data_IF_715236765778
#
_entry.id   IF_715236765778
#
_cell.length_a   1.000
_cell.length_b   1.000
_cell.length_c   1.000
_cell.angle_alpha   90.00
_cell.angle_beta   90.00
_cell.angle_gamma   90.00
#
_symmetry.space_group_name_H-M   'P 1'
#
loop_
_entity.id
_entity.type
_entity.pdbx_description
1 polymer ?
#
# COMPACT_ATOMS: atom_id res chain seq x y z
N UNK A 1 -11.55 -8.82 -11.77
CA UNK A 1 -10.78 -8.43 -11.00
C UNK A 1 -10.89 -8.12 -9.84
N UNK A 2 -10.52 -8.76 -8.46
CA UNK A 2 -11.04 -8.23 -7.19
C UNK A 2 -10.34 -6.37 -7.01
N UNK A 3 -11.49 -5.70 -6.81
CA UNK A 3 -10.87 -4.40 -6.48
C UNK A 3 -10.32 -4.18 -5.61
N UNK A 4 -9.10 -3.53 -5.95
CA UNK A 4 -8.64 -3.01 -4.62
C UNK A 4 -9.27 -1.93 -3.82
N UNK A 5 -9.04 -1.95 -2.39
CA UNK A 5 -9.97 -1.16 -1.68
C UNK A 5 -8.74 -0.37 -0.86
N UNK A 6 -8.30 0.80 -1.37
CA UNK A 6 -7.07 1.92 -0.58
C UNK A 6 -7.85 2.20 0.62
N UNK A 7 -6.74 2.17 1.72
CA UNK A 7 -6.89 2.97 3.02
C UNK A 7 -5.86 4.23 3.63
N UNK A 8 -6.07 5.37 3.21
CA UNK A 8 -5.30 6.55 3.56
C UNK A 8 -4.00 6.14 4.47
N UNK A 9 -4.82 5.79 5.45
CA UNK A 9 -4.26 5.42 7.01
C UNK A 9 -4.61 4.05 7.29
N UNK A 10 -3.19 2.99 7.12
CA UNK A 10 -2.88 1.97 7.80
C UNK A 10 -2.89 1.50 8.58
N UNK A 11 -3.36 0.61 9.25
CA UNK A 11 -2.58 -0.16 10.89
C UNK A 11 -1.41 -0.03 11.15
N UNK A 12 -0.49 0.40 12.13
CA UNK A 12 0.93 -0.20 12.66
C UNK A 12 1.42 -1.24 12.29
N UNK A 13 2.34 -1.87 11.34
CA UNK A 13 2.64 -2.95 10.79
C UNK A 13 1.68 -3.65 9.61
N UNK A 14 0.73 -2.87 9.35
CA UNK A 14 -0.23 -3.21 8.20
C UNK A 14 -0.46 -1.95 6.86
N UNK A 15 0.73 -1.17 7.02
CA UNK A 15 0.68 -0.19 5.84
C UNK A 15 1.33 -0.56 4.65
N UNK A 16 1.22 0.68 3.46
CA UNK A 16 2.07 0.12 2.37
C UNK A 16 3.11 -0.12 2.46
N UNK A 17 4.03 0.36 3.28
CA UNK A 17 5.59 -0.02 3.46
C UNK A 17 5.90 -0.91 3.70
N UNK A 18 4.99 -1.83 4.59
CA UNK A 18 5.17 -3.36 5.02
C UNK A 18 4.60 -4.17 4.35
N UNK A 19 3.65 -3.85 2.88
CA UNK A 19 2.92 -4.57 2.03
C UNK A 19 4.46 -4.83 0.82
N UNK A 20 4.21 -6.02 0.23
CA UNK A 20 5.38 -7.02 -0.73
C UNK A 20 5.26 -6.36 -2.03
N UNK A 21 3.67 -6.39 -2.07
CA UNK A 21 3.36 -5.22 -3.49
C UNK A 21 3.53 -4.03 -3.48
N UNK A 22 3.96 -3.21 -2.44
CA UNK A 22 4.13 -1.34 -2.91
C UNK A 22 5.58 -1.97 -3.38
N UNK A 23 5.86 -0.60 -4.29
CA UNK A 23 7.14 -0.13 -4.52
C UNK A 23 7.02 1.04 -4.30
N UNK A 24 8.35 1.47 -3.45
CA UNK A 24 8.37 2.71 -2.73
C UNK A 24 9.05 3.41 -4.26
N UNK A 25 8.50 4.96 -3.74
CA UNK A 25 9.00 5.63 -5.34
C UNK A 25 9.80 7.17 -4.31
N UNK A 26 9.47 7.89 -3.61
CA UNK A 26 9.79 8.94 -2.56
C UNK A 26 9.62 9.39 -1.57
N UNK A 27 10.02 7.51 -0.69
CA UNK A 27 9.94 7.37 0.74
C UNK A 27 8.18 7.68 1.42
N UNK A 28 7.21 8.47 0.72
CA UNK A 28 6.21 9.28 1.19
C UNK A 28 5.26 8.22 0.46
N UNK A 29 5.33 8.48 -0.61
CA UNK A 29 4.55 7.51 -1.56
C UNK A 29 4.75 6.31 -2.78
N UNK A 30 4.01 5.44 -3.38
CA UNK A 30 5.24 4.78 -4.39
C UNK A 30 3.49 3.85 -5.03
N UNK A 31 3.90 3.09 -5.77
CA UNK A 31 3.41 2.32 -6.54
C UNK A 31 2.39 0.90 -6.33
N UNK A 32 1.48 0.42 -6.07
CA UNK A 32 0.90 -0.55 -6.02
C UNK A 32 -0.53 -0.83 -7.06
N UNK A 33 -0.05 -2.05 -7.54
CA UNK A 33 -1.22 -2.37 -8.58
C UNK A 33 -1.67 -1.04 -9.25
N UNK A 34 -0.71 -0.48 -10.55
CA UNK A 34 -0.51 0.67 -11.24
C UNK A 34 -1.33 2.16 -10.43
N UNK A 35 -1.62 2.24 -9.25
CA UNK A 35 -2.31 3.36 -8.51
C UNK A 35 -0.91 3.48 -7.80
N UNK A 36 -0.69 5.20 -8.00
CA UNK A 36 -0.22 5.84 -6.72
C UNK A 36 -0.53 5.84 -5.14
N UNK A 37 -0.25 5.61 -4.31
CA UNK A 37 -0.51 5.01 -3.51
C UNK A 37 0.25 5.80 -2.34
N UNK A 38 -0.17 6.20 -0.65
CA UNK A 38 0.53 6.56 0.34
C UNK A 38 1.53 5.32 1.03
N UNK A 39 2.76 5.71 1.51
CA UNK A 39 3.61 4.80 2.24
C UNK A 39 2.83 4.61 3.22
N UNK A 40 1.79 5.12 4.69
CA UNK A 40 1.45 5.21 4.90
C UNK A 40 -0.21 4.53 4.87
N UNK A 41 -0.22 4.68 3.65
CA UNK A 41 -2.05 3.70 3.55
C UNK A 41 -1.87 2.32 3.76
N UNK A 42 -2.80 1.72 3.28
CA UNK A 42 -2.98 0.14 2.99
C UNK A 42 -4.21 -0.42 2.24
N UNK A 43 -4.17 -1.53 1.91
CA UNK A 43 -5.64 -1.84 1.40
C UNK A 43 -6.13 -3.49 1.61
N UNK A 44 -7.08 -3.88 1.30
CA UNK A 44 -7.90 -4.79 1.40
C UNK A 44 -6.75 -6.18 1.00
N UNK A 45 -6.51 -5.84 -0.24
CA UNK A 45 -5.17 -6.99 -0.71
C UNK A 45 -3.98 -6.57 0.48
N UNK A 46 -3.70 -6.11 1.28
CA UNK A 46 -2.19 -6.18 2.04
C UNK A 46 -2.15 -7.70 2.09
N UNK A 47 -0.34 -7.43 1.76
CA UNK A 47 0.07 -9.12 1.77
C UNK A 47 1.64 -8.34 2.41
N UNK A 48 2.03 -8.97 3.60
CA UNK A 48 3.14 -8.85 4.26
C UNK A 48 4.55 -9.03 3.82
N UNK A 49 5.33 -8.01 3.74
CA UNK A 49 6.85 -8.80 3.37
C UNK A 49 7.49 -9.36 4.27
#
# INVERSE_FOLDING_TARGET
>A
MAEVKYVEKGKPGKTCTDCKNYKDKDGTTGDCYGHEVLAAGSCNLFEKK
#
